data_IF_019270840861
#
_entry.id   IF_019270840861
#
_cell.length_a   1.000
_cell.length_b   1.000
_cell.length_c   1.000
_cell.angle_alpha   90.00
_cell.angle_beta   90.00
_cell.angle_gamma   90.00
#
_symmetry.space_group_name_H-M   'P 1'
#
loop_
_entity.id
_entity.type
_entity.pdbx_description
1 polymer ?
#
# COMPACT_ATOMS: atom_id res chain seq x y z
N UNK A 1 15.27 -47.42 26.95
CA UNK A 1 15.90 -45.63 27.49
C UNK A 1 15.86 -45.12 26.18
N UNK A 2 16.47 -45.72 25.05
CA UNK A 2 16.73 -44.93 23.71
C UNK A 2 15.47 -44.20 23.16
N UNK A 3 14.25 -44.99 23.87
CA UNK A 3 12.98 -44.03 23.33
C UNK A 3 12.33 -42.44 23.97
N UNK A 4 13.09 -42.75 25.26
CA UNK A 4 12.49 -41.62 25.93
C UNK A 4 13.57 -40.26 25.46
N UNK A 5 15.19 -40.67 24.83
CA UNK A 5 15.88 -39.60 24.30
C UNK A 5 15.61 -39.30 23.05
N UNK A 6 15.11 -40.21 21.96
CA UNK A 6 13.87 -39.48 21.11
C UNK A 6 12.56 -38.59 21.08
N UNK A 7 12.23 -38.89 21.66
CA UNK A 7 10.96 -38.18 22.35
C UNK A 7 11.58 -36.98 22.90
N UNK A 8 12.80 -36.28 23.78
CA UNK A 8 12.83 -35.58 24.58
C UNK A 8 14.02 -34.18 23.37
N UNK A 9 14.66 -35.01 22.26
CA UNK A 9 14.93 -34.29 21.05
C UNK A 9 14.11 -33.84 20.19
N UNK A 10 13.02 -34.81 19.84
CA UNK A 10 11.67 -34.24 18.87
C UNK A 10 11.04 -32.83 19.69
N UNK A 11 10.77 -32.98 20.90
CA UNK A 11 10.20 -32.05 21.75
C UNK A 11 11.35 -30.83 21.35
N UNK A 12 12.69 -30.61 22.16
CA UNK A 12 13.30 -29.73 21.85
C UNK A 12 13.29 -29.26 19.98
N UNK A 13 13.49 -30.14 19.49
CA UNK A 13 13.55 -29.66 17.89
C UNK A 13 12.04 -28.57 17.59
N UNK A 14 10.62 -28.99 18.08
CA UNK A 14 9.45 -28.13 17.95
C UNK A 14 9.86 -27.16 18.13
N UNK A 15 10.42 -26.96 19.67
CA UNK A 15 10.47 -25.42 20.63
C UNK A 15 11.05 -24.83 19.46
N UNK A 16 12.25 -25.46 18.78
CA UNK A 16 13.27 -24.19 17.70
C UNK A 16 12.58 -23.68 16.62
N UNK A 17 11.52 -24.37 15.88
CA UNK A 17 10.95 -23.95 15.50
C UNK A 17 9.82 -23.41 15.27
N UNK A 18 9.26 -22.65 16.40
CA UNK A 18 8.55 -21.82 16.97
C UNK A 18 9.07 -20.52 16.93
N UNK A 19 9.49 -19.86 15.83
CA UNK A 19 10.25 -18.83 15.77
C UNK A 19 9.04 -17.55 14.99
N UNK A 20 8.38 -17.14 16.53
CA UNK A 20 7.36 -16.45 15.65
C UNK A 20 7.98 -14.94 15.29
N UNK A 21 8.55 -14.99 14.16
CA UNK A 21 9.02 -13.40 13.51
C UNK A 21 8.33 -12.51 13.20
N UNK A 22 8.80 -11.75 14.21
CA UNK A 22 7.98 -10.58 14.34
C UNK A 22 8.99 -9.85 13.46
N UNK A 23 8.25 -9.74 12.53
CA UNK A 23 8.59 -8.76 10.87
C UNK A 23 8.93 -7.52 11.23
N UNK A 24 9.91 -6.53 11.16
CA UNK A 24 9.92 -5.79 11.27
C UNK A 24 8.82 -5.14 10.09
N UNK A 25 8.13 -3.95 9.89
CA UNK A 25 7.56 -3.98 9.07
C UNK A 25 8.43 -3.25 7.94
N UNK A 26 8.14 -4.51 7.13
CA UNK A 26 8.61 -3.76 5.66
C UNK A 26 8.06 -2.78 4.56
N UNK A 27 9.12 -1.64 5.16
CA UNK A 27 8.79 -0.22 4.30
C UNK A 27 8.67 -0.68 3.05
N UNK A 28 8.10 0.43 1.72
CA UNK A 28 7.69 0.28 0.28
C UNK A 28 9.03 -0.31 0.00
N UNK A 29 8.17 -1.34 -0.75
CA UNK A 29 9.06 -1.67 -2.03
C UNK A 29 9.87 -0.73 -2.83
N UNK A 30 11.03 -0.38 -3.06
CA UNK A 30 11.60 0.50 -4.21
C UNK A 30 11.10 0.99 -5.10
N UNK A 31 10.59 -0.46 -6.34
CA UNK A 31 10.14 -0.84 -7.59
C UNK A 31 8.64 -0.48 -6.94
N UNK A 32 7.91 -0.27 -6.28
CA UNK A 32 6.57 0.36 -5.98
C UNK A 32 6.35 1.96 -5.97
N UNK A 33 7.60 2.21 -4.81
CA UNK A 33 7.64 3.49 -4.88
C UNK A 33 8.03 4.76 -6.11
N UNK A 34 8.78 3.71 -7.14
CA UNK A 34 9.23 4.32 -8.55
C UNK A 34 7.99 4.35 -9.46
N UNK A 35 7.42 3.36 -9.38
CA UNK A 35 6.09 2.98 -10.14
C UNK A 35 4.64 4.27 -9.79
N UNK A 36 4.88 4.42 -8.45
CA UNK A 36 3.74 5.41 -8.05
C UNK A 36 4.70 6.66 -8.20
N UNK A 37 5.77 6.98 -8.02
CA UNK A 37 6.09 8.31 -8.67
C UNK A 37 6.18 8.44 -9.96
N UNK A 38 6.33 7.96 -10.85
CA UNK A 38 5.42 7.56 -11.76
C UNK A 38 4.32 8.03 -12.60
N UNK A 39 3.25 7.35 -11.84
CA UNK A 39 2.50 7.77 -11.58
C UNK A 39 1.63 8.84 -11.47
N UNK A 40 2.11 9.71 -9.90
CA UNK A 40 2.21 11.08 -9.68
C UNK A 40 2.51 11.96 -11.29
N UNK A 41 3.63 11.57 -11.77
CA UNK A 41 4.37 12.23 -12.60
C UNK A 41 3.17 12.19 -14.04
N UNK A 42 2.15 11.68 -14.40
CA UNK A 42 1.27 11.19 -15.27
C UNK A 42 -0.15 12.26 -15.07
N UNK A 43 -0.21 12.40 -13.53
CA UNK A 43 -1.29 13.12 -13.38
C UNK A 43 -0.77 15.07 -13.40
N UNK A 44 -1.62 15.49 -14.24
CA UNK A 44 -1.18 16.76 -14.41
C UNK A 44 -1.90 17.87 -13.60
N UNK A 45 -3.42 17.24 -13.50
CA UNK A 45 -4.26 18.18 -12.52
C UNK A 45 -4.82 17.41 -10.79
N UNK A 46 -4.00 17.79 -10.05
CA UNK A 46 -4.31 16.91 -8.32
C UNK A 46 -5.19 18.72 -7.43
N UNK A 47 -5.99 19.13 -7.52
CA UNK A 47 -6.70 20.20 -7.23
C UNK A 47 -6.87 20.23 -5.88
N UNK A 48 -6.88 18.50 -5.51
CA UNK A 48 -6.73 18.66 -4.36
C UNK A 48 -5.63 17.91 -3.50
N UNK A 49 -4.52 18.27 -4.27
CA UNK A 49 -3.07 18.29 -3.90
C UNK A 49 -3.03 16.84 -2.86
N UNK A 50 -3.46 15.65 -3.28
CA UNK A 50 -3.63 14.24 -2.49
C UNK A 50 -1.99 13.50 -2.73
N UNK A 51 -1.71 13.79 -4.35
CA UNK A 51 -0.41 13.47 -4.53
C UNK A 51 0.82 14.23 -4.22
N UNK A 52 0.69 15.77 -3.29
CA UNK A 52 1.63 16.45 -3.49
C UNK A 52 2.74 16.09 -2.30
N UNK A 53 2.39 15.27 -1.16
CA UNK A 53 3.21 14.46 -0.42
C UNK A 53 3.98 12.97 -0.94
N UNK A 54 3.79 12.24 -1.85
CA UNK A 54 4.94 11.70 -2.19
C UNK A 54 5.94 12.52 -2.55
N UNK A 55 6.95 11.71 -2.05
CA UNK A 55 8.33 12.25 -2.08
C UNK A 55 9.45 11.04 -1.96
N UNK A 56 10.12 11.01 -3.31
CA UNK A 56 11.46 10.16 -3.24
C UNK A 56 12.52 10.09 -2.25
N UNK A 57 12.49 9.05 -1.71
CA UNK A 57 13.26 8.91 -0.26
C UNK A 57 12.45 8.27 0.78
N UNK A 58 11.17 9.14 1.19
CA UNK A 58 9.94 8.92 2.08
C UNK A 58 9.28 7.23 1.68
N UNK A 59 8.73 6.57 2.81
CA UNK A 59 8.40 5.31 2.69
C UNK A 59 6.90 5.54 2.06
N UNK A 60 6.80 5.31 0.65
CA UNK A 60 5.48 5.14 0.11
C UNK A 60 4.16 4.51 1.17
N UNK A 61 4.35 3.53 2.22
CA UNK A 61 3.32 2.87 2.91
C UNK A 61 2.80 4.34 3.93
N UNK A 62 4.00 5.14 4.00
CA UNK A 62 2.74 6.48 4.96
C UNK A 62 2.84 7.41 4.24
N UNK A 63 2.65 7.32 2.82
CA UNK A 63 2.03 8.43 1.65
C UNK A 63 -0.02 8.48 1.52
N UNK A 64 -0.05 9.62 1.62
CA UNK A 64 -1.48 9.79 2.12
C UNK A 64 -2.12 8.73 0.57
N UNK A 65 -3.07 8.38 1.13
CA UNK A 65 -3.93 7.69 0.41
C UNK A 65 -3.16 5.90 -0.37
N UNK A 66 -2.20 5.54 0.67
CA UNK A 66 -1.78 4.21 -0.19
C UNK A 66 -1.57 3.31 1.60
N UNK A 67 -2.26 2.30 1.29
CA UNK A 67 -1.94 1.03 2.27
C UNK A 67 -1.08 -0.11 1.57
N UNK A 68 -0.05 -0.36 2.72
CA UNK A 68 0.63 -1.33 2.50
C UNK A 68 0.54 -2.63 3.15
N UNK A 69 0.82 -3.97 2.73
CA UNK A 69 0.43 -5.09 3.40
C UNK A 69 1.28 -5.07 4.41
N UNK A 70 0.81 -5.28 5.85
CA UNK A 70 1.96 -5.16 7.13
C UNK A 70 2.56 -6.70 7.17
N UNK A 71 2.83 -7.77 6.02
CA UNK A 71 3.22 -8.93 5.90
C UNK A 71 3.97 -8.63 5.06
N UNK A 72 3.90 -7.93 4.02
CA UNK A 72 5.06 -8.01 2.91
C UNK A 72 5.25 -6.63 2.25
N UNK A 73 4.54 -6.01 2.88
CA UNK A 73 5.36 -4.24 2.63
C UNK A 73 4.70 -3.63 1.67
N UNK A 74 4.01 -4.80 0.50
CA UNK A 74 3.47 -4.39 -0.89
C UNK A 74 2.14 -3.68 -0.60
N UNK A 75 2.06 -2.46 -1.56
CA UNK A 75 0.63 -1.58 -1.70
C UNK A 75 0.01 -2.78 -1.93
N UNK A 76 -0.99 -2.27 -1.56
CA UNK A 76 -2.05 -3.25 -1.54
C UNK A 76 -3.41 -2.40 -2.07
N UNK A 77 -3.41 -0.90 -1.94
CA UNK A 77 -4.63 -0.17 -2.07
C UNK A 77 -3.55 1.47 -2.64
N UNK A 78 -4.14 2.16 -3.48
CA UNK A 78 -4.06 3.50 -3.50
C UNK A 78 -5.85 4.07 -3.31
N UNK A 79 -5.74 5.39 -3.08
CA UNK A 79 -7.08 5.95 -2.88
C UNK A 79 -6.33 7.60 -3.21
N UNK A 80 -6.72 8.09 -4.17
CA UNK A 80 -6.32 9.74 -4.80
C UNK A 80 -7.46 10.51 -4.73
N UNK A 81 -9.02 10.10 -4.35
CA UNK A 81 -10.20 10.75 -4.63
C UNK A 81 -10.67 10.65 -2.51
N UNK A 82 -11.31 11.66 -2.06
CA UNK A 82 -12.24 11.54 -0.84
C UNK A 82 -13.26 11.66 -1.65
N UNK A 83 -14.17 10.54 -1.62
CA UNK A 83 -15.88 11.15 -1.65
C UNK A 83 -16.30 12.50 -0.93
N UNK A 84 -17.04 13.26 -1.42
CA UNK A 84 -17.51 14.34 -0.41
C UNK A 84 -19.04 13.24 -0.03
N UNK A 85 -19.38 13.76 1.06
CA UNK A 85 -20.78 13.06 1.61
C UNK A 85 -21.38 14.81 1.70
N UNK A 86 -22.10 15.54 1.04
CA UNK A 86 -23.15 15.82 1.24
C UNK A 86 -24.54 15.54 1.83
N UNK A 87 -24.91 16.12 2.22
CA UNK A 87 -26.12 15.55 3.01
C UNK A 87 -27.69 14.93 1.97
N UNK A 88 -27.57 15.37 0.84
CA UNK A 88 -28.26 14.45 -0.36
C UNK A 88 -27.59 13.04 -0.68
N UNK A 89 -26.32 12.47 -0.45
CA UNK A 89 -26.34 11.07 -0.83
C UNK A 89 -24.95 11.41 -1.41
N UNK A 90 -24.17 10.37 -1.91
CA UNK A 90 -23.37 9.85 -2.73
C UNK A 90 -22.79 10.60 -3.61
N UNK A 91 -21.97 11.66 -3.70
CA UNK A 91 -21.10 12.35 -4.70
C UNK A 91 -19.96 12.02 -4.77
N UNK A 92 -19.55 11.40 -5.62
CA UNK A 92 -18.36 11.21 -6.21
C UNK A 92 -18.01 12.36 -7.03
N UNK A 93 -17.83 13.69 -6.37
CA UNK A 93 -17.41 14.74 -6.69
C UNK A 93 -15.81 14.70 -7.33
N UNK A 94 -15.61 14.87 -8.79
CA UNK A 94 -15.03 14.83 -9.42
C UNK A 94 -15.68 13.53 -10.74
N UNK A 95 -16.59 14.63 -11.63
CA UNK A 95 -17.04 14.77 -12.57
C UNK A 95 -17.61 15.78 -13.26
N UNK A 96 -16.93 17.08 -13.42
CA UNK A 96 -17.47 17.41 -14.87
C UNK A 96 -16.20 17.91 -15.52
N UNK A 97 -14.73 18.53 -14.61
CA UNK A 97 -13.56 18.62 -15.54
C UNK A 97 -13.13 17.54 -15.56
N UNK A 98 -12.60 16.88 -15.25
CA UNK A 98 -11.93 15.14 -15.72
C UNK A 98 -12.75 14.38 -16.50
N UNK A 99 -14.32 14.19 -16.46
CA UNK A 99 -14.96 13.84 -17.54
C UNK A 99 -14.76 13.91 -18.56
N UNK A 100 -14.68 15.78 -19.08
CA UNK A 100 -14.59 16.48 -20.08
C UNK A 100 -13.18 16.76 -20.76
N UNK A 101 -12.61 16.27 -19.76
CA UNK A 101 -10.70 16.26 -20.24
C UNK A 101 -10.43 14.90 -20.81
N UNK A 102 -10.96 13.48 -20.20
CA UNK A 102 -10.59 12.41 -20.73
C UNK A 102 -11.87 11.87 -22.15
N UNK A 103 -12.71 12.54 -22.39
CA UNK A 103 -13.27 12.50 -23.87
C UNK A 103 -12.42 13.25 -24.97
N UNK A 104 -11.15 13.96 -24.93
CA UNK A 104 -10.45 14.39 -25.84
C UNK A 104 -9.32 13.30 -26.12
N UNK A 105 -9.04 12.02 -25.72
CA UNK A 105 -8.11 11.10 -25.84
C UNK A 105 -8.47 10.13 -26.84
N UNK A 106 -8.81 9.92 -27.66
CA UNK A 106 -9.13 8.51 -28.80
C UNK A 106 -8.85 9.41 -30.16
N UNK A 107 -7.68 8.82 -30.49
CA UNK A 107 -7.07 9.35 -32.22
C UNK A 107 -6.30 11.10 -32.12
#
# INVERSE_FOLDING_TARGET
>A
MCTFIVVLTSIVFLMVTSNGQAQAPVGCIPRERDALLEFKNSITDDPMGQLKFWRRGDDCCQWRGIRCSNRTGHVIKLQLWKPKFDDDGMSLVGNDYMANSLMHWQI
#
